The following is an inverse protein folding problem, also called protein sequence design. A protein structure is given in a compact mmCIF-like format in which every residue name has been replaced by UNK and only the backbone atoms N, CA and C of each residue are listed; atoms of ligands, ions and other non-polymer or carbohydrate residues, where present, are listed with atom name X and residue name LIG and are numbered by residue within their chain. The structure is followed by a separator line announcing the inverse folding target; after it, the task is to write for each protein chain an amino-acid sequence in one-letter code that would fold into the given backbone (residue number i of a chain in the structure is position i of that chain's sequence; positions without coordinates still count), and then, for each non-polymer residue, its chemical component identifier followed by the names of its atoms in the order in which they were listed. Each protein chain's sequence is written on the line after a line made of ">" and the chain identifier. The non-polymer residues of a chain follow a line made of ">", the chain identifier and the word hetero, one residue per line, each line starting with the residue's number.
data_IF_760569255151
#
_entry.id   IF_760569255151
#
_cell.length_a   1.000
_cell.length_b   1.000
_cell.length_c   1.000
_cell.angle_alpha   90.00
_cell.angle_beta   90.00
_cell.angle_gamma   90.00
#
_symmetry.space_group_name_H-M   'P 1'
#
loop_
_entity.id
_entity.type
_entity.pdbx_description
1 polymer ?
#
# COMPACT_ATOMS: atom_id res chain seq x y z
N UNK A 1 -32.61 32.70 -4.33
CA UNK A 1 -32.11 33.77 -5.18
C UNK A 1 -32.88 34.63 -4.57
N UNK A 2 -32.42 35.90 -3.91
CA UNK A 2 -32.98 37.12 -3.37
C UNK A 2 -32.55 38.01 -2.94
N UNK A 3 -32.45 39.28 -3.26
CA UNK A 3 -32.55 40.67 -2.89
C UNK A 3 -33.76 41.43 -2.84
N UNK A 4 -33.30 41.65 -1.62
CA UNK A 4 -34.50 42.93 -1.05
C UNK A 4 -33.50 43.51 0.22
N UNK A 5 -33.45 45.05 0.37
CA UNK A 5 -34.10 46.14 -0.08
C UNK A 5 -35.07 46.53 1.13
N UNK A 6 -34.57 47.33 2.24
CA UNK A 6 -35.04 49.09 2.49
C UNK A 6 -34.56 49.23 3.66
N UNK A 7 -34.56 50.86 3.73
CA UNK A 7 -33.91 52.03 4.10
C UNK A 7 -33.94 52.48 6.01
N UNK A 8 -33.29 53.50 6.05
CA UNK A 8 -32.69 54.21 7.51
C UNK A 8 -34.05 54.81 8.10
N UNK A 9 -34.02 55.00 9.83
CA UNK A 9 -34.45 55.70 10.62
C UNK A 9 -33.45 55.53 11.85
N UNK A 10 -32.86 56.82 11.86
CA UNK A 10 -32.71 57.68 13.28
C UNK A 10 -33.46 58.64 13.54
N UNK A 11 -32.86 59.48 14.45
CA UNK A 11 -32.20 59.63 15.87
C UNK A 11 -32.57 59.66 17.24
N UNK A 12 -32.03 59.54 18.12
CA UNK A 12 -32.75 59.51 18.75
C UNK A 12 -31.75 60.85 20.24
N UNK A 13 -32.77 61.89 21.21
CA UNK A 13 -32.46 62.73 21.78
C UNK A 13 -31.72 62.58 23.39
N UNK A 14 -31.85 63.91 23.72
CA UNK A 14 -31.32 63.54 24.99
C UNK A 14 -32.16 63.83 26.08
N UNK A 15 -31.92 62.90 27.23
CA UNK A 15 -32.77 63.25 28.90
C UNK A 15 -32.34 62.25 29.90
N UNK A 16 -32.93 62.47 30.91
CA UNK A 16 -32.20 62.18 32.00
C UNK A 16 -33.51 61.17 32.85
N UNK A 17 -33.50 59.92 33.24
CA UNK A 17 -34.80 59.57 33.87
C UNK A 17 -34.79 58.26 33.80
N UNK A 18 -34.45 57.51 35.43
CA UNK A 18 -34.72 56.34 35.36
C UNK A 18 -35.74 55.70 35.49
N UNK A 19 -35.86 54.44 35.17
CA UNK A 19 -37.03 53.54 35.12
C UNK A 19 -37.53 52.33 34.29
N UNK A 20 -36.26 50.85 34.56
CA UNK A 20 -36.52 49.70 33.64
C UNK A 20 -35.87 48.56 34.11
N UNK A 21 -36.81 47.26 33.84
CA UNK A 21 -36.48 46.35 34.03
C UNK A 21 -36.29 46.18 32.07
N UNK A 22 -35.44 45.46 31.67
CA UNK A 22 -34.92 44.32 30.56
C UNK A 22 -34.43 43.47 30.77
N UNK A 23 -34.69 41.65 29.96
CA UNK A 23 -34.11 40.98 29.79
C UNK A 23 -33.28 40.56 28.76
N UNK A 24 -32.56 40.69 28.90
CA UNK A 24 -31.53 39.78 27.33
C UNK A 24 -31.54 38.85 28.09
N UNK A 25 -31.28 38.07 27.05
CA UNK A 25 -31.05 37.04 26.74
C UNK A 25 -30.15 36.35 25.86
N UNK A 26 -29.29 36.35 25.90
CA UNK A 26 -27.83 35.71 25.02
C UNK A 26 -28.02 34.06 24.98
N UNK A 27 -29.04 33.60 23.92
CA UNK A 27 -28.65 32.62 23.44
C UNK A 27 -28.41 33.27 22.21
N UNK A 28 -27.61 33.50 21.25
CA UNK A 28 -26.61 32.50 20.44
C UNK A 28 -27.79 31.31 19.31
N UNK A 29 -26.79 31.18 17.96
CA UNK A 29 -25.77 30.54 18.03
C UNK A 29 -25.08 30.80 16.54
N UNK A 30 -24.12 29.84 16.29
CA UNK A 30 -23.74 29.73 15.47
C UNK A 30 -23.00 27.99 15.25
N UNK A 31 -23.74 27.33 14.91
CA UNK A 31 -22.13 26.68 13.55
C UNK A 31 -21.53 27.33 12.33
N UNK A 32 -20.52 27.34 11.61
CA UNK A 32 -20.09 28.05 10.93
C UNK A 32 -19.89 27.88 9.32
N UNK A 33 -19.71 28.66 8.68
CA UNK A 33 -18.97 29.39 8.96
C UNK A 33 -18.38 30.43 8.11
N UNK A 34 -17.35 31.11 8.12
CA UNK A 34 -16.34 31.40 9.52
C UNK A 34 -16.69 32.21 10.65
N UNK A 35 -16.94 32.23 11.90
CA UNK A 35 -17.28 32.87 12.56
C UNK A 35 -16.57 32.82 13.86
N UNK A 36 -15.34 33.97 14.28
CA UNK A 36 -14.94 34.93 15.10
C UNK A 36 -15.57 35.26 16.09
N UNK A 37 -15.37 34.83 17.47
CA UNK A 37 -16.02 35.58 18.68
C UNK A 37 -16.87 37.34 17.87
N UNK A 38 -18.10 37.59 18.79
CA UNK A 38 -18.43 39.23 18.55
C UNK A 38 -17.37 40.31 19.13
N UNK A 39 -17.02 41.41 18.20
CA UNK A 39 -16.95 42.39 18.80
C UNK A 39 -17.13 43.21 19.74
N UNK A 40 -17.54 42.65 21.41
CA UNK A 40 -17.85 43.21 22.31
C UNK A 40 -19.60 43.71 21.96
N UNK A 41 -20.39 43.03 23.20
CA UNK A 41 -21.61 43.97 24.09
C UNK A 41 -22.59 44.00 23.48
N UNK A 42 -24.06 43.78 24.16
CA UNK A 42 -24.95 44.28 23.54
C UNK A 42 -25.60 45.79 23.99
N UNK A 43 -26.28 45.96 23.50
CA UNK A 43 -27.12 47.17 23.85
C UNK A 43 -27.35 47.63 25.24
N UNK A 44 -27.32 48.65 25.64
CA UNK A 44 -27.73 48.94 27.03
C UNK A 44 -29.01 49.27 27.34
N UNK A 45 -30.18 48.86 27.67
CA UNK A 45 -31.53 49.05 27.85
C UNK A 45 -31.86 50.36 28.88
N UNK A 46 -32.30 51.18 28.49
CA UNK A 46 -32.43 52.72 29.00
C UNK A 46 -33.75 53.12 28.70
N UNK A 47 -34.41 52.96 29.31
CA UNK A 47 -35.60 52.09 30.16
C UNK A 47 -36.45 51.09 29.83
N UNK A 48 -37.04 50.82 28.65
CA UNK A 48 -37.39 51.55 27.40
C UNK A 48 -38.30 50.16 26.74
N UNK A 49 -39.07 50.94 25.63
CA UNK A 49 -39.04 51.74 24.93
C UNK A 49 -40.01 51.88 22.79
N UNK A 50 -39.04 51.02 22.79
CA UNK A 50 -38.94 51.09 21.58
C UNK A 50 -38.88 49.71 20.97
N UNK A 51 -39.58 49.22 19.41
CA UNK A 51 -39.05 48.17 19.07
C UNK A 51 -37.47 47.52 19.20
N UNK A 52 -37.44 46.50 19.77
CA UNK A 52 -36.33 45.97 20.59
C UNK A 52 -35.35 45.27 19.07
N UNK A 53 -34.21 45.22 18.66
CA UNK A 53 -33.32 44.17 18.29
C UNK A 53 -32.11 43.73 18.61
N UNK A 54 -31.64 42.29 18.60
CA UNK A 54 -30.38 42.23 19.44
C UNK A 54 -29.73 41.61 18.07
N UNK A 55 -28.89 42.26 17.79
CA UNK A 55 -27.60 42.41 16.86
C UNK A 55 -26.86 41.56 17.14
N UNK A 56 -26.15 40.62 16.95
CA UNK A 56 -24.96 39.63 16.76
C UNK A 56 -23.38 39.87 15.55
N UNK A 57 -22.63 40.47 16.15
CA UNK A 57 -21.49 40.64 15.07
C UNK A 57 -20.51 39.45 14.54
N UNK A 58 -20.33 38.59 13.59
CA UNK A 58 -19.63 38.11 13.38
C UNK A 58 -18.82 38.11 12.48
N UNK A 59 -17.68 37.18 11.70
CA UNK A 59 -16.88 37.09 10.64
C UNK A 59 -16.88 35.96 10.15
N UNK A 60 -16.67 35.70 8.95
CA UNK A 60 -15.91 34.88 8.23
C UNK A 60 -14.54 35.90 7.96
N UNK A 61 -13.87 35.42 8.66
CA UNK A 61 -12.54 35.60 8.53
C UNK A 61 -11.71 34.36 8.04
N UNK A 62 -12.36 33.38 7.63
CA UNK A 62 -11.57 33.02 6.45
C UNK A 62 -11.40 33.24 4.91
N UNK A 63 -11.16 32.43 4.47
CA UNK A 63 -10.67 32.78 2.92
C UNK A 63 -12.03 32.09 1.48
N UNK A 64 -12.71 31.34 2.20
CA UNK A 64 -13.78 30.33 1.20
C UNK A 64 -15.13 30.89 1.25
N UNK A 65 -15.87 30.23 0.36
CA UNK A 65 -17.20 30.25 0.48
C UNK A 65 -17.37 29.50 1.54
N UNK A 66 -19.04 29.23 2.54
CA UNK A 66 -18.93 28.77 3.28
C UNK A 66 -20.47 28.71 4.02
N UNK A 67 -21.05 27.37 4.07
CA UNK A 67 -22.46 27.92 4.99
C UNK A 67 -22.80 27.78 6.21
N UNK A 68 -23.66 29.05 6.47
CA UNK A 68 -24.65 29.18 7.76
C UNK A 68 -25.75 28.72 8.25
N UNK A 69 -26.66 28.66 9.13
CA UNK A 69 -28.09 28.39 9.31
C UNK A 69 -29.05 28.57 10.95
N UNK A 70 -29.59 29.57 10.40
CA UNK A 70 -30.06 30.00 11.74
C UNK A 70 -31.87 29.41 12.34
N UNK A 71 -31.91 29.53 13.67
CA UNK A 71 -33.27 28.68 14.20
C UNK A 71 -33.48 29.60 15.87
N UNK A 72 -34.30 29.44 16.42
CA UNK A 72 -34.87 29.98 17.37
C UNK A 72 -35.52 28.82 18.84
N UNK A 73 -34.90 28.48 19.96
CA UNK A 73 -35.41 27.42 20.78
C UNK A 73 -36.42 28.01 21.80
N UNK A 74 -36.53 28.99 21.94
CA UNK A 74 -36.98 29.77 23.66
C UNK A 74 -38.14 30.41 23.63
N UNK A 75 -39.39 30.13 23.74
CA UNK A 75 -40.55 31.07 23.44
C UNK A 75 -41.36 32.06 24.03
N UNK A 76 -41.54 33.03 23.64
CA UNK A 76 -41.94 33.95 24.02
C UNK A 76 -43.67 34.23 24.28
N UNK A 77 -43.86 33.08 22.92
CA UNK A 77 -45.54 33.13 22.39
C UNK A 77 -45.44 33.27 21.04
N UNK A 78 -45.65 32.34 20.10
CA UNK A 78 -46.02 32.36 18.68
C UNK A 78 -46.24 33.81 18.15
N UNK A 79 -45.21 34.20 17.21
CA UNK A 79 -45.54 35.59 17.06
C UNK A 79 -44.96 36.55 17.73
N UNK A 80 -44.22 36.94 18.46
CA UNK A 80 -43.55 37.79 18.43
C UNK A 80 -41.93 37.90 18.87
N UNK A 81 -41.41 37.42 18.11
CA UNK A 81 -39.72 37.44 17.55
C UNK A 81 -39.83 36.55 15.98
N UNK A 82 -38.78 37.70 15.34
CA UNK A 82 -38.35 36.84 14.38
C UNK A 82 -36.86 36.72 14.43
N UNK A 83 -36.56 36.00 13.05
CA UNK A 83 -34.77 35.86 13.45
C UNK A 83 -33.89 35.74 11.87
N UNK A 84 -33.45 36.58 11.46
CA UNK A 84 -32.87 36.93 10.18
C UNK A 84 -31.26 36.54 10.83
N UNK A 85 -30.79 35.89 9.81
CA UNK A 85 -28.77 36.37 9.33
C UNK A 85 -28.52 36.93 8.64
N UNK A 86 -27.08 37.63 8.55
CA UNK A 86 -26.58 38.99 7.38
C UNK A 86 -25.10 38.59 6.91
N UNK A 87 -25.19 39.18 5.78
CA UNK A 87 -23.24 39.11 5.42
C UNK A 87 -22.72 40.53 6.32
N UNK A 88 -21.94 41.56 6.15
CA UNK A 88 -21.24 42.00 6.81
C UNK A 88 -22.02 42.36 8.44
N UNK A 89 -22.25 43.68 8.40
CA UNK A 89 -22.76 44.16 9.83
C UNK A 89 -24.10 44.52 9.30
N UNK A 90 -25.05 44.26 10.75
CA UNK A 90 -26.19 44.66 10.08
C UNK A 90 -26.56 46.33 10.45
N UNK A 91 -27.08 46.54 9.24
CA UNK A 91 -27.43 48.30 9.63
C UNK A 91 -28.82 48.23 10.07
N UNK A 92 -29.29 48.81 11.20
CA UNK A 92 -30.32 48.89 12.20
C UNK A 92 -31.56 50.06 11.18
N UNK A 93 -30.80 50.55 10.48
CA UNK A 93 -31.31 51.25 9.93
C UNK A 93 -31.56 51.01 8.47
N UNK A 94 -30.77 50.74 7.56
CA UNK A 94 -31.19 49.77 6.28
C UNK A 94 -31.14 48.13 6.40
N UNK A 95 -32.15 47.40 7.31
CA UNK A 95 -32.24 46.42 7.57
C UNK A 95 -32.55 45.32 6.77
N UNK A 96 -31.92 45.19 5.56
CA UNK A 96 -32.03 44.09 4.56
C UNK A 96 -30.71 44.15 3.72
N UNK A 97 -29.88 45.48 3.64
CA UNK A 97 -28.47 45.35 3.27
C UNK A 97 -27.55 44.17 4.14
N UNK A 98 -26.55 43.93 3.82
CA UNK A 98 -25.71 42.08 3.68
C UNK A 98 -26.66 41.10 4.20
N UNK A 99 -27.82 40.84 3.79
CA UNK A 99 -28.80 39.85 4.05
C UNK A 99 -28.26 38.76 4.07
N UNK A 100 -28.36 37.41 4.56
CA UNK A 100 -27.86 35.74 4.27
C UNK A 100 -29.19 34.92 4.34
N UNK A 101 -29.97 34.79 5.61
CA UNK A 101 -31.50 33.59 5.42
C UNK A 101 -32.40 33.85 6.19
N UNK A 102 -33.60 33.69 6.44
CA UNK A 102 -34.73 33.53 7.67
C UNK A 102 -35.45 32.31 7.28
N UNK A 103 -35.82 31.85 9.17
CA UNK A 103 -36.46 30.52 9.28
C UNK A 103 -37.47 29.83 8.39
N UNK A 104 -38.24 30.50 7.47
CA UNK A 104 -39.60 30.11 6.89
C UNK A 104 -40.63 29.79 7.75
N UNK A 105 -41.74 30.02 6.99
CA UNK A 105 -43.02 30.04 7.30
C UNK A 105 -43.63 29.45 8.40
N UNK A 106 -43.09 28.57 9.51
CA UNK A 106 -44.07 28.56 10.47
C UNK A 106 -43.25 29.21 11.42
N UNK A 107 -43.44 30.65 11.71
CA UNK A 107 -43.34 31.76 12.17
C UNK A 107 -44.13 31.18 13.93
N UNK A 108 -43.62 29.92 14.20
CA UNK A 108 -43.56 29.45 15.69
C UNK A 108 -42.13 29.47 16.18
N UNK A 109 -42.02 29.31 17.99
CA UNK A 109 -40.32 28.84 17.95
C UNK A 109 -39.63 27.51 17.22
N UNK A 110 -38.82 27.06 17.28
CA UNK A 110 -38.36 26.09 16.54
C UNK A 110 -38.12 25.53 15.30
N UNK A 111 -37.99 26.49 14.40
CA UNK A 111 -37.72 26.21 12.93
C UNK A 111 -36.66 26.33 12.18
N UNK A 112 -35.58 25.92 11.78
CA UNK A 112 -33.99 25.88 11.55
C UNK A 112 -34.48 26.76 9.51
N UNK A 113 -33.08 27.04 9.46
CA UNK A 113 -33.42 27.73 7.93
C UNK A 113 -31.70 28.63 7.72
N UNK A 114 -31.36 28.48 6.20
CA UNK A 114 -30.26 28.39 5.53
C UNK A 114 -29.35 28.84 4.77
N UNK A 115 -27.95 29.46 4.72
CA UNK A 115 -27.20 30.65 3.81
C UNK A 115 -25.91 30.13 3.73
N UNK A 116 -25.15 30.83 2.63
CA UNK A 116 -23.60 30.31 2.70
C UNK A 116 -23.34 32.44 3.27
N UNK A 117 -21.39 31.88 3.22
CA UNK A 117 -20.34 33.42 3.70
C UNK A 117 -19.03 33.04 2.65
N UNK A 118 -18.74 34.06 3.06
CA UNK A 118 -17.46 34.18 1.67
C UNK A 118 -16.04 34.59 2.63
N UNK A 119 -15.31 34.49 1.83
CA UNK A 119 -13.33 34.81 2.23
C UNK A 119 -13.40 36.30 2.92
N UNK A 120 -13.12 36.65 4.18
CA UNK A 120 -12.99 38.00 4.79
C UNK A 120 -13.76 38.66 4.88
N UNK A 121 -15.27 38.06 4.66
CA UNK A 121 -16.66 38.52 4.53
C UNK A 121 -17.10 38.58 6.04
N UNK A 122 -17.49 40.12 6.63
CA UNK A 122 -18.25 40.08 7.91
C UNK A 122 -19.32 39.18 7.83
N UNK A 123 -20.29 38.56 8.93
CA UNK A 123 -21.52 38.92 8.51
C UNK A 123 -22.41 38.47 10.27
N UNK A 124 -23.58 38.58 10.72
CA UNK A 124 -24.31 39.02 11.72
C UNK A 124 -25.60 38.08 11.82
N UNK A 125 -26.55 38.36 12.72
CA UNK A 125 -27.83 38.17 13.03
C UNK A 125 -27.75 39.40 13.92
N UNK A 126 -29.38 38.77 13.64
CA UNK A 126 -30.41 40.04 14.06
C UNK A 126 -31.90 38.77 15.00
N UNK A 127 -32.20 39.19 16.39
CA UNK A 127 -33.67 39.11 16.31
C UNK A 127 -33.81 40.56 16.64
N UNK A 128 -35.73 40.20 15.88
CA UNK A 128 -36.41 41.54 15.68
C UNK A 128 -37.77 41.10 16.35
N UNK A 129 -38.19 41.83 17.36
CA UNK A 129 -38.97 41.97 18.16
C UNK A 129 -40.49 42.63 17.36
N UNK A 130 -41.52 41.94 17.57
CA UNK A 130 -42.81 42.27 16.69
C UNK A 130 -44.01 42.61 17.76
N UNK A 131 -44.10 42.64 19.11
CA UNK A 131 -44.60 43.25 20.26
C UNK A 131 -44.01 43.67 21.74
N UNK A 132 -43.75 44.76 21.22
CA UNK A 132 -43.24 46.02 22.15
C UNK A 132 -44.37 46.19 23.18
N UNK A 133 -44.38 45.29 24.33
CA UNK A 133 -45.22 45.41 25.85
C UNK A 133 -45.80 44.07 25.95
N UNK A 134 -45.40 42.89 24.95
CA UNK A 134 -44.92 41.57 25.13
C UNK A 134 -43.88 41.13 26.64
N UNK A 135 -44.42 40.66 27.90
CA UNK A 135 -43.42 40.05 28.75
C UNK A 135 -42.67 39.15 28.34
N UNK A 136 -42.19 39.43 26.68
CA UNK A 136 -40.87 37.91 26.71
C UNK A 136 -39.67 38.02 27.62
N UNK A 137 -40.15 37.05 29.20
CA UNK A 137 -38.64 37.14 30.19
C UNK A 137 -37.61 36.54 29.98
N UNK A 138 -37.23 36.18 28.72
CA UNK A 138 -36.10 35.77 27.56
C UNK A 138 -36.17 35.36 26.19
N UNK A 139 -35.64 35.28 25.15
CA UNK A 139 -35.47 34.78 23.92
C UNK A 139 -33.89 33.73 23.68
N UNK A 140 -34.59 32.67 22.66
CA UNK A 140 -33.27 31.76 22.27
C UNK A 140 -32.82 31.77 20.97
N UNK A 141 -32.12 32.24 20.46
CA UNK A 141 -31.72 32.26 18.83
C UNK A 141 -30.90 30.98 18.21
N UNK A 142 -30.62 30.77 17.16
CA UNK A 142 -28.98 29.76 16.77
C UNK A 142 -28.75 30.28 15.60
N UNK A 143 -27.96 29.75 14.75
CA UNK A 143 -27.04 29.49 13.46
C UNK A 143 -26.61 27.84 13.31
N UNK A 144 -26.21 27.36 11.77
CA UNK A 144 -25.89 26.21 11.77
C UNK A 144 -25.08 26.39 10.43
N UNK A 145 -25.81 25.83 9.16
CA UNK A 145 -24.94 25.46 7.93
C UNK A 145 -26.10 25.69 6.59
N UNK A 146 -26.19 26.35 5.48
CA UNK A 146 -26.88 26.50 4.11
C UNK A 146 -27.67 25.19 3.77
N UNK A 147 -29.14 25.38 2.81
CA UNK A 147 -29.76 24.75 2.25
C UNK A 147 -28.54 24.07 0.91
N UNK A 148 -27.21 23.63 1.38
CA UNK A 148 -26.84 22.64 1.04
C UNK A 148 -26.98 21.89 1.32
N UNK A 149 -27.84 20.78 0.35
CA UNK A 149 -27.59 19.59 0.36
C UNK A 149 -25.94 19.25 -0.38
N UNK A 150 -24.97 18.23 -0.05
CA UNK A 150 -23.78 17.67 -0.73
C UNK A 150 -24.15 16.57 -1.14
N UNK A 151 -24.42 17.06 -2.36
CA UNK A 151 -24.81 14.90 -2.95
C UNK A 151 -23.50 14.98 -3.78
N UNK A 152 -22.73 13.81 -3.08
CA UNK A 152 -21.95 13.18 -3.30
C UNK A 152 -22.26 11.81 -4.05
N UNK A 153 -21.15 11.05 -4.54
CA UNK A 153 -21.25 10.07 -5.64
C UNK A 153 -19.74 9.49 -5.15
N UNK A 154 -19.67 8.17 -4.18
CA UNK A 154 -18.80 7.16 -4.03
C UNK A 154 -18.91 5.70 -5.17
N UNK A 155 -17.70 5.87 -6.01
CA UNK A 155 -17.76 4.45 -7.08
C UNK A 155 -16.68 3.76 -7.14
N UNK A 156 -16.70 2.61 -6.89
CA UNK A 156 -16.42 1.45 -6.40
C UNK A 156 -16.65 0.22 -8.18
N UNK A 157 -15.15 -0.69 -8.02
CA UNK A 157 -15.86 -2.10 -8.73
C UNK A 157 -15.20 -2.97 -7.57
N UNK A 158 -15.44 -4.09 -7.95
CA UNK A 158 -15.24 -5.08 -7.02
C UNK A 158 -13.96 -6.03 -7.62
N UNK A 159 -13.43 -5.62 -8.89
CA UNK A 159 -12.11 -6.31 -9.19
C UNK A 159 -11.57 -4.83 -10.13
N UNK A 160 -10.00 -5.02 -9.97
CA UNK A 160 -9.14 -3.87 -10.78
C UNK A 160 -8.93 -4.04 -12.10
N UNK A 161 -8.82 -5.34 -12.24
CA UNK A 161 -8.36 -6.24 -13.56
C UNK A 161 -9.66 -7.16 -14.05
N UNK A 162 -9.95 -7.59 -15.25
CA UNK A 162 -11.04 -7.83 -15.78
C UNK A 162 -10.94 -8.51 -16.78
N UNK A 163 -10.64 -9.58 -16.96
CA UNK A 163 -10.02 -10.58 -18.12
C UNK A 163 -11.25 -10.37 -19.44
N UNK A 164 -11.17 -10.37 -20.07
CA UNK A 164 -12.47 -10.53 -21.48
C UNK A 164 -13.03 -11.40 -21.15
N UNK A 165 -14.61 -11.34 -21.20
CA UNK A 165 -15.67 -12.09 -21.02
C UNK A 165 -15.95 -12.47 -19.52
N UNK A 166 -15.40 -12.17 -18.51
CA UNK A 166 -15.52 -11.81 -17.61
C UNK A 166 -16.25 -10.59 -16.80
N UNK A 167 -16.99 -10.49 -15.71
CA UNK A 167 -17.86 -9.43 -15.87
C UNK A 167 -17.18 -8.79 -13.98
N UNK A 168 -17.64 -7.45 -14.20
CA UNK A 168 -16.88 -6.69 -12.90
C UNK A 168 -18.78 -5.79 -12.82
N UNK A 169 -18.41 -5.85 -11.23
CA UNK A 169 -19.94 -5.02 -10.70
C UNK A 169 -19.13 -3.35 -10.32
N UNK A 170 -19.90 -2.66 -10.54
CA UNK A 170 -19.60 -1.80 -10.67
C UNK A 170 -20.71 -0.82 -9.30
N UNK A 171 -20.51 -0.64 -8.27
CA UNK A 171 -21.47 0.32 -7.07
C UNK A 171 -21.06 1.33 -6.80
N UNK A 172 -22.23 2.12 -6.77
CA UNK A 172 -22.06 3.64 -6.99
C UNK A 172 -22.93 3.99 -5.52
N UNK A 173 -22.22 4.52 -5.05
CA UNK A 173 -23.07 5.06 -3.68
C UNK A 173 -23.65 6.52 -3.51
N UNK A 174 -24.46 7.05 -3.96
CA UNK A 174 -24.58 8.67 -3.37
C UNK A 174 -25.33 8.87 -1.86
N UNK A 175 -25.08 9.83 -1.99
CA UNK A 175 -25.18 10.41 -0.36
C UNK A 175 -25.69 11.80 -0.18
N UNK A 176 -26.67 12.52 0.37
CA UNK A 176 -26.86 13.93 0.99
C UNK A 176 -25.73 14.03 2.06
N UNK A 177 -25.04 14.67 2.15
CA UNK A 177 -23.93 14.88 3.34
C UNK A 177 -24.44 16.27 4.02
N UNK A 178 -25.32 17.05 3.14
CA UNK A 178 -25.31 18.38 3.30
C UNK A 178 -26.46 18.67 4.45
N UNK A 179 -26.26 20.09 5.09
CA UNK A 179 -27.43 20.29 6.52
C UNK A 179 -28.87 20.19 6.15
N UNK A 180 -29.25 19.85 4.46
CA UNK A 180 -30.68 20.28 4.60
C UNK A 180 -31.10 19.31 3.46
N UNK A 181 -32.09 18.56 3.34
CA UNK A 181 -32.63 17.86 2.45
C UNK A 181 -32.99 17.75 1.23
N UNK A 182 -32.13 16.62 0.54
CA UNK A 182 -32.13 16.74 -0.99
C UNK A 182 -33.24 16.12 -2.09
N UNK A 183 -33.67 16.88 -2.95
CA UNK A 183 -34.79 16.18 -3.39
C UNK A 183 -34.17 16.33 -4.60
N UNK A 184 -35.01 15.13 -5.63
CA UNK A 184 -34.81 14.78 -7.03
C UNK A 184 -33.34 14.48 -7.63
N UNK A 185 -32.30 13.41 -6.77
CA UNK A 185 -30.97 13.67 -6.80
C UNK A 185 -31.36 12.16 -8.06
N UNK A 186 -30.23 12.62 -8.75
CA UNK A 186 -30.09 11.91 -10.40
C UNK A 186 -28.77 12.07 -10.65
N UNK A 187 -28.44 10.92 -11.35
CA UNK A 187 -27.22 10.85 -11.75
C UNK A 187 -26.91 9.66 -13.56
N UNK A 188 -25.45 9.42 -13.66
CA UNK A 188 -25.35 9.16 -14.65
C UNK A 188 -24.27 8.22 -14.88
N UNK A 189 -23.86 6.89 -15.16
CA UNK A 189 -22.65 6.02 -15.59
C UNK A 189 -22.22 5.83 -16.70
N UNK A 190 -21.93 6.49 -17.56
CA UNK A 190 -21.66 6.08 -19.16
C UNK A 190 -20.41 5.45 -19.11
N UNK A 191 -20.81 3.52 -18.68
CA UNK A 191 -19.67 2.89 -19.17
C UNK A 191 -18.68 2.88 -20.08
N UNK A 192 -17.74 2.59 -19.80
CA UNK A 192 -16.91 2.69 -21.29
C UNK A 192 -16.76 1.34 -22.40
N UNK A 193 -17.16 1.74 -23.03
CA UNK A 193 -16.73 0.73 -24.34
C UNK A 193 -16.06 -0.50 -24.32
N UNK A 194 -15.23 -0.60 -23.62
CA UNK A 194 -14.08 -2.20 -23.03
C UNK A 194 -15.60 -3.03 -22.36
N UNK A 195 -16.08 -2.36 -21.69
CA UNK A 195 -17.20 -2.91 -21.20
C UNK A 195 -18.33 -3.08 -22.31
N UNK A 196 -19.31 -3.95 -21.91
CA UNK A 196 -20.98 -3.97 -22.20
C UNK A 196 -21.65 -4.03 -20.69
N UNK A 197 -22.45 -3.31 -20.58
CA UNK A 197 -23.51 -3.49 -19.44
C UNK A 197 -24.68 -4.69 -19.55
N UNK A 198 -24.62 -5.91 -18.92
CA UNK A 198 -25.45 -6.84 -18.80
C UNK A 198 -26.53 -6.75 -17.72
N UNK A 199 -26.62 -5.99 -16.51
CA UNK A 199 -27.60 -5.80 -15.82
C UNK A 199 -27.54 -4.02 -14.75
N UNK A 200 -28.50 -3.84 -14.10
CA UNK A 200 -28.71 -2.61 -13.39
C UNK A 200 -29.66 -3.02 -11.79
N UNK A 201 -29.44 -2.32 -10.75
CA UNK A 201 -30.03 -2.05 -9.81
C UNK A 201 -30.27 -1.18 -8.71
N UNK A 202 -30.82 -0.65 -8.33
CA UNK A 202 -30.99 0.39 -7.00
C UNK A 202 -31.53 -0.05 -5.91
N UNK A 203 -31.04 0.47 -4.40
CA UNK A 203 -31.62 0.07 -3.47
C UNK A 203 -32.72 1.60 -3.52
N UNK A 204 -33.27 2.18 -4.10
CA UNK A 204 -34.15 3.35 -3.96
C UNK A 204 -34.24 4.16 -5.58
N UNK A 205 -35.82 4.23 -5.80
CA UNK A 205 -36.53 5.09 -6.91
C UNK A 205 -36.14 4.14 -7.85
N UNK A 206 -35.16 4.56 -9.31
CA UNK A 206 -35.18 3.78 -10.25
C UNK A 206 -33.54 3.80 -10.76
N UNK A 207 -33.55 2.97 -11.86
CA UNK A 207 -32.37 2.88 -12.55
C UNK A 207 -32.44 2.19 -14.18
N UNK A 208 -31.89 3.23 -14.70
CA UNK A 208 -32.63 2.56 -16.32
C UNK A 208 -30.82 2.34 -17.20
N UNK A 209 -30.55 1.44 -17.97
CA UNK A 209 -29.58 1.57 -19.20
C UNK A 209 -29.54 1.54 -20.54
N UNK A 210 -28.99 2.14 -21.46
CA UNK A 210 -29.93 1.95 -22.43
C UNK A 210 -27.85 2.04 -23.73
N UNK A 211 -28.19 0.61 -23.79
CA UNK A 211 -26.62 0.60 -24.28
C UNK A 211 -25.47 0.76 -22.78
N UNK A 212 -24.64 1.78 -22.80
CA UNK A 212 -23.98 0.96 -21.70
C UNK A 212 -24.15 2.29 -21.31
N UNK A 213 -24.64 3.58 -21.78
CA UNK A 213 -25.33 4.64 -20.51
C UNK A 213 -26.40 4.54 -19.85
N UNK A 214 -26.07 4.44 -18.26
CA UNK A 214 -26.38 3.88 -17.04
C UNK A 214 -26.83 5.30 -16.46
N UNK A 215 -28.35 5.11 -16.05
CA UNK A 215 -28.92 6.63 -15.84
C UNK A 215 -30.12 6.41 -14.63
N UNK A 216 -29.89 6.81 -13.62
CA UNK A 216 -30.64 6.76 -12.46
C UNK A 216 -31.40 7.73 -11.55
N UNK A 217 -32.49 7.46 -11.00
CA UNK A 217 -33.30 8.56 -10.34
C UNK A 217 -33.81 7.98 -9.00
N UNK A 218 -33.32 8.67 -7.93
CA UNK A 218 -33.15 8.13 -6.79
C UNK A 218 -34.36 9.11 -5.86
N UNK A 219 -35.17 10.04 -6.31
CA UNK A 219 -35.86 10.83 -5.56
C UNK A 219 -35.46 11.35 -4.43
N UNK A 220 -35.88 11.62 -3.04
CA UNK A 220 -35.55 12.47 -1.92
C UNK A 220 -34.60 11.67 -1.10
N UNK A 221 -33.27 12.45 -0.93
CA UNK A 221 -32.78 11.74 0.00
C UNK A 221 -32.14 12.72 1.36
N UNK A 222 -32.78 12.58 2.52
CA UNK A 222 -32.62 13.66 3.35
C UNK A 222 -31.17 14.06 3.94
N UNK A 223 -31.09 14.88 4.90
CA UNK A 223 -29.76 15.00 5.87
C UNK A 223 -28.99 13.53 6.20
N UNK A 224 -28.33 13.58 5.47
CA UNK A 224 -27.49 12.10 5.85
C UNK A 224 -28.31 10.73 4.73
N UNK A 225 -29.18 10.94 4.31
CA UNK A 225 -29.06 9.74 3.17
C UNK A 225 -28.56 9.23 2.19
N UNK A 226 -28.76 7.93 2.18
CA UNK A 226 -27.75 7.15 1.30
C UNK A 226 -29.08 6.18 0.01
N UNK A 227 -28.24 6.35 -1.15
CA UNK A 227 -28.99 5.32 -2.03
C UNK A 227 -27.75 4.34 -2.81
N UNK A 228 -27.82 3.49 -3.11
CA UNK A 228 -26.96 2.40 -3.78
C UNK A 228 -27.39 2.36 -5.41
N UNK A 229 -26.81 2.19 -5.92
CA UNK A 229 -26.91 1.83 -7.71
C UNK A 229 -25.67 1.15 -7.90
N UNK A 230 -26.22 -0.43 -8.12
CA UNK A 230 -25.51 -1.60 -8.82
C UNK A 230 -25.42 -1.72 -9.97
N UNK A 231 -24.10 -1.87 -10.85
CA UNK A 231 -24.04 -1.83 -12.46
C UNK A 231 -23.20 -2.77 -12.60
N UNK A 232 -23.68 -3.91 -13.06
CA UNK A 232 -23.02 -4.86 -13.78
C UNK A 232 -22.75 -5.12 -14.83
N UNK A 233 -21.32 -5.47 -15.52
CA UNK A 233 -20.94 -5.47 -16.90
C UNK A 233 -19.79 -6.06 -17.11
N UNK A 234 -19.37 -6.79 -18.42
CA UNK A 234 -18.58 -7.61 -18.68
C UNK A 234 -17.49 -7.21 -20.14
N UNK A 235 -16.51 -7.89 -19.57
CA UNK A 235 -15.00 -7.18 -20.59
C UNK A 235 -15.51 -7.19 -21.95
N UNK A 236 -15.26 -6.55 -23.10
CA UNK A 236 -15.27 -7.16 -24.39
C UNK A 236 -14.14 -6.44 -25.06
N UNK A 237 -13.47 -5.51 -24.85
CA UNK A 237 -12.51 -5.29 -25.27
C UNK A 237 -10.77 -4.88 -24.49
N UNK A 238 -10.07 -5.36 -24.78
CA UNK A 238 -8.61 -4.87 -24.16
C UNK A 238 -8.08 -3.07 -23.66
N UNK A 239 -7.57 -2.85 -22.49
CA UNK A 239 -7.62 -1.61 -22.59
C UNK A 239 -7.69 -1.14 -20.93
N UNK A 240 -6.66 -0.26 -20.93
CA UNK A 240 -7.03 0.54 -19.51
C UNK A 240 -8.79 1.81 -19.63
N UNK A 241 -9.35 0.98 -18.64
CA UNK A 241 -10.77 1.56 -18.78
C UNK A 241 -11.00 2.57 -17.51
N UNK A 242 -11.66 3.41 -17.99
CA UNK A 242 -11.91 4.66 -16.65
C UNK A 242 -13.73 4.85 -16.79
N UNK A 243 -14.29 4.37 -15.58
CA UNK A 243 -15.58 4.79 -15.75
C UNK A 243 -15.71 5.58 -14.50
N UNK A 244 -16.67 6.80 -15.44
CA UNK A 244 -16.84 7.96 -13.98
C UNK A 244 -18.46 8.00 -14.45
N UNK A 245 -18.51 7.57 -12.83
CA UNK A 245 -20.45 8.03 -12.57
C UNK A 245 -20.30 9.87 -12.05
N UNK A 246 -21.38 10.37 -12.76
CA UNK A 246 -21.76 11.68 -11.90
C UNK A 246 -23.15 11.87 -11.00
N UNK A 247 -23.35 12.74 -10.30
CA UNK A 247 -24.75 12.84 -9.59
C UNK A 247 -25.20 14.44 -8.95
N UNK A 248 -26.23 14.31 -9.36
CA UNK A 248 -26.90 15.86 -8.78
C UNK A 248 -28.02 15.63 -7.73
N UNK A 249 -28.06 16.70 -6.85
CA UNK A 249 -30.01 16.96 -6.36
C UNK A 249 -29.82 18.67 -5.77
N UNK A 250 -31.45 19.20 -5.06
CA UNK A 250 -31.74 19.78 -5.25
C UNK A 250 -31.08 20.86 -3.96
N UNK A 251 -30.29 21.83 -4.11
CA UNK A 251 -29.82 22.77 -3.10
C UNK A 251 -27.69 23.47 -3.50
N UNK A 252 -27.72 24.42 -2.44
CA UNK A 252 -26.09 24.51 -2.76
C UNK A 252 -24.84 23.49 -2.70
N UNK A 253 -24.05 22.81 -3.30
CA UNK A 253 -23.86 21.48 -3.12
C UNK A 253 -22.30 22.33 -2.38
N UNK A 254 -22.18 22.18 -1.66
CA UNK A 254 -20.58 22.53 -0.58
C UNK A 254 -19.13 22.03 -1.25
N UNK A 255 -19.84 20.87 -1.84
CA UNK A 255 -18.62 20.55 -2.48
C UNK A 255 -18.82 20.06 -4.12
N UNK A 256 -18.72 21.00 -4.93
CA UNK A 256 -19.27 20.50 -6.24
C UNK A 256 -18.20 19.24 -6.46
N UNK A 257 -16.76 18.98 -6.01
CA UNK A 257 -15.95 17.82 -6.56
C UNK A 257 -16.66 16.89 -6.00
N UNK A 258 -17.14 16.65 -5.04
CA UNK A 258 -17.72 15.18 -4.60
C UNK A 258 -18.79 14.72 -5.52
N UNK A 259 -19.61 15.68 -6.72
CA UNK A 259 -20.61 14.99 -7.38
C UNK A 259 -20.13 14.15 -8.53
N UNK A 260 -19.09 14.08 -8.75
CA UNK A 260 -18.27 12.95 -9.62
C UNK A 260 -17.23 12.06 -9.13
N UNK A 261 -17.66 10.90 -9.42
CA UNK A 261 -16.55 9.64 -9.28
C UNK A 261 -15.95 8.57 -10.03
N UNK A 262 -14.89 7.95 -10.10
CA UNK A 262 -13.97 7.17 -11.56
C UNK A 262 -13.36 6.43 -10.70
N UNK A 263 -13.75 5.30 -11.41
CA UNK A 263 -12.74 3.92 -10.82
C UNK A 263 -12.08 3.57 -12.44
N UNK A 264 -10.91 3.23 -11.74
CA UNK A 264 -9.96 2.44 -13.07
C UNK A 264 -10.30 1.05 -13.23
N UNK A 265 -10.45 0.33 -14.19
CA UNK A 265 -10.05 -0.97 -14.42
C UNK A 265 -9.69 -1.62 -15.98
N UNK A 266 -8.55 -2.55 -15.57
CA UNK A 266 -8.07 -2.67 -16.97
C UNK A 266 -8.66 -4.16 -17.86
N UNK A 267 -8.64 -4.41 -18.58
CA UNK A 267 -8.92 -5.37 -19.42
C UNK A 267 -8.03 -5.69 -20.51
N UNK A 268 -8.26 -7.18 -20.13
CA UNK A 268 -7.21 -8.33 -21.01
C UNK A 268 -7.02 -9.33 -21.43
N UNK A 269 -6.45 -9.98 -21.83
CA UNK A 269 -6.68 -11.02 -22.14
C UNK A 269 -5.79 -11.84 -20.65
N UNK A 270 -6.01 -12.71 -19.92
CA UNK A 270 -5.69 -13.61 -19.11
C UNK A 270 -4.78 -14.83 -20.02
N UNK A 271 -3.57 -15.22 -19.61
CA UNK A 271 -2.48 -15.87 -20.01
C UNK A 271 -2.46 -17.63 -19.28
N UNK A 272 -2.97 -17.78 -17.77
CA UNK A 272 -2.77 -18.49 -16.90
C UNK A 272 -3.84 -19.37 -16.36
N UNK A 273 -4.96 -18.65 -16.30
CA UNK A 273 -5.81 -18.24 -15.72
C UNK A 273 -6.15 -17.96 -14.25
N UNK A 274 -5.03 -17.05 -13.48
CA UNK A 274 -5.45 -17.15 -12.23
C UNK A 274 -6.54 -15.60 -11.85
N UNK A 275 -6.67 -14.92 -12.63
CA UNK A 275 -7.73 -13.70 -13.19
C UNK A 275 -6.98 -12.43 -13.28
N UNK A 276 -6.07 -11.83 -12.96
CA UNK A 276 -5.20 -11.33 -13.45
C UNK A 276 -4.89 -10.80 -14.78
N UNK A 277 -4.90 -9.57 -15.70
CA UNK A 277 -4.81 -9.35 -16.80
C UNK A 277 -3.28 -9.40 -17.29
N UNK A 278 -2.88 -9.91 -18.46
CA UNK A 278 -1.26 -10.09 -18.55
C UNK A 278 -0.83 -8.56 -19.02
N UNK A 279 -1.60 -7.89 -18.84
CA UNK A 279 -0.60 -6.25 -18.92
C UNK A 279 -0.37 -5.75 -17.51
N UNK A 280 -1.14 -6.28 -16.71
CA UNK A 280 -0.57 -5.62 -15.10
C UNK A 280 -0.27 -6.43 -14.65
N UNK A 281 -0.70 -8.10 -14.91
CA UNK A 281 0.29 -9.19 -14.12
C UNK A 281 1.92 -9.35 -14.16
N UNK A 282 2.48 -9.12 -13.22
CA UNK A 282 4.05 -9.28 -12.56
C UNK A 282 4.40 -10.97 -13.11
N UNK A 283 3.70 -11.98 -13.22
CA UNK A 283 3.96 -13.24 -13.36
C UNK A 283 3.06 -13.84 -14.77
N UNK A 284 2.92 -13.26 -16.12
CA UNK A 284 2.20 -13.63 -17.16
C UNK A 284 2.18 -15.09 -17.91
N UNK A 285 2.81 -16.02 -16.74
CA UNK A 285 2.73 -17.37 -17.28
C UNK A 285 2.73 -18.51 -16.20
N UNK A 286 2.36 -17.51 -15.03
CA UNK A 286 2.76 -18.62 -13.72
C UNK A 286 2.10 -18.08 -12.52
N UNK A 287 0.63 -17.95 -12.72
CA UNK A 287 -0.65 -17.41 -11.91
C UNK A 287 -0.57 -17.17 -10.49
N UNK A 288 -0.31 -16.40 -10.27
CA UNK A 288 0.12 -15.89 -8.66
C UNK A 288 -0.84 -14.53 -8.08
N UNK A 289 -2.03 -14.82 -8.35
CA UNK A 289 -3.51 -14.03 -7.75
C UNK A 289 -3.17 -12.93 -6.80
N UNK A 290 -2.08 -13.61 -5.89
CA UNK A 290 -1.84 -12.21 -5.00
C UNK A 290 -1.07 -11.01 -5.29
N UNK A 291 -0.14 -11.30 -6.68
CA UNK A 291 0.78 -10.44 -7.44
C UNK A 291 1.79 -10.19 -6.82
N UNK A 292 2.65 -10.72 -5.38
CA UNK A 292 3.27 -10.53 -4.26
C UNK A 292 4.88 -10.54 -5.00
N UNK A 293 5.60 -8.55 -4.90
CA UNK A 293 6.84 -8.94 -5.07
C UNK A 293 7.20 -8.22 -4.22
N UNK A 294 8.37 -8.71 -3.71
CA UNK A 294 8.80 -8.52 -2.41
C UNK A 294 10.31 -7.81 -2.66
N UNK A 295 10.54 -7.35 -3.51
CA UNK A 295 11.93 -6.32 -3.47
C UNK A 295 11.88 -5.12 -4.77
N UNK A 296 10.89 -5.14 -5.21
CA UNK A 296 10.10 -4.31 -6.41
C UNK A 296 10.67 -4.28 -7.45
N UNK A 297 11.01 -5.32 -8.19
CA UNK A 297 11.76 -5.66 -9.70
C UNK A 297 10.74 -5.18 -10.62
N UNK A 298 9.62 -5.53 -10.34
CA UNK A 298 8.71 -6.02 -11.35
C UNK A 298 8.32 -7.12 -11.77
N UNK A 299 8.84 -8.11 -10.90
CA UNK A 299 8.59 -9.93 -11.08
C UNK A 299 7.87 -10.18 -9.99
N UNK A 300 6.93 -11.07 -10.36
CA UNK A 300 6.08 -11.62 -8.94
C UNK A 300 7.53 -12.86 -8.24
N UNK A 301 7.46 -12.74 -6.90
CA UNK A 301 8.09 -14.20 -6.32
C UNK A 301 7.82 -15.84 -6.55
N UNK A 302 6.60 -15.50 -7.57
CA UNK A 302 6.19 -16.86 -8.34
C UNK A 302 6.92 -17.21 -9.53
N UNK A 303 7.84 -16.48 -9.84
CA UNK A 303 7.96 -16.39 -11.57
C UNK A 303 9.49 -15.94 -11.22
N UNK A 304 9.67 -15.10 -10.56
CA UNK A 304 11.65 -14.55 -9.90
C UNK A 304 12.32 -15.13 -9.70
N UNK A 305 13.35 -15.84 -10.09
CA UNK A 305 14.18 -16.52 -9.72
C UNK A 305 15.46 -15.65 -8.58
N UNK A 306 15.20 -14.76 -7.98
CA UNK A 306 15.98 -14.27 -7.07
C UNK A 306 15.17 -13.27 -5.68
N UNK A 307 13.88 -13.99 -5.25
CA UNK A 307 12.52 -12.77 -4.75
C UNK A 307 12.95 -11.99 -3.54
N UNK A 308 14.15 -11.59 -3.64
CA UNK A 308 14.98 -10.42 -2.36
C UNK A 308 16.14 -10.08 -3.05
N UNK A 309 16.29 -9.92 -4.54
CA UNK A 309 17.36 -9.17 -4.96
C UNK A 309 17.30 -9.00 -6.32
N UNK A 310 16.12 -7.62 -6.55
CA UNK A 310 16.11 -7.17 -7.72
C UNK A 310 16.70 -7.09 -9.35
N UNK A 311 15.89 -8.22 -9.70
CA UNK A 311 17.23 -8.37 -10.98
C UNK A 311 16.37 -8.61 -12.24
N UNK A 312 15.65 -7.95 -12.43
CA UNK A 312 14.43 -7.94 -14.02
C UNK A 312 14.48 -8.46 -14.97
N UNK A 313 16.22 -8.87 -15.72
CA UNK A 313 16.36 -9.29 -16.81
C UNK A 313 16.65 -10.93 -16.16
N UNK A 314 16.70 -11.41 -15.18
CA UNK A 314 16.33 -12.83 -15.31
C UNK A 314 17.54 -13.66 -15.54
N UNK A 315 18.72 -12.96 -15.12
CA UNK A 315 19.68 -14.04 -15.37
C UNK A 315 20.48 -14.98 -14.69
N UNK A 316 20.22 -16.43 -15.10
CA UNK A 316 20.84 -17.74 -14.73
C UNK A 316 21.57 -18.22 -15.73
N UNK A 317 22.78 -18.52 -15.44
CA UNK A 317 24.18 -18.72 -16.75
C UNK A 317 24.15 -20.48 -16.35
N UNK A 318 23.79 -20.99 -15.40
CA UNK A 318 23.60 -22.78 -15.43
C UNK A 318 22.34 -23.46 -15.39
N UNK A 319 21.26 -22.47 -14.86
CA UNK A 319 19.87 -23.45 -15.13
C UNK A 319 19.91 -23.92 -13.75
N UNK A 320 19.46 -23.49 -12.85
CA UNK A 320 19.54 -23.78 -11.46
C UNK A 320 18.20 -22.95 -11.11
N UNK A 321 17.96 -23.05 -9.82
CA UNK A 321 16.24 -22.76 -9.09
C UNK A 321 16.69 -21.21 -9.21
N UNK A 322 17.98 -20.75 -8.81
CA UNK A 322 18.51 -19.31 -8.35
C UNK A 322 18.90 -18.86 -9.66
N UNK A 323 18.93 -17.52 -9.48
CA UNK A 323 19.39 -16.33 -10.28
C UNK A 323 20.95 -15.55 -10.17
N UNK A 324 21.92 -15.34 -10.99
CA UNK A 324 23.24 -14.83 -10.77
C UNK A 324 22.86 -13.48 -10.27
N UNK A 325 22.00 -12.85 -9.96
CA UNK A 325 22.14 -11.73 -8.87
C UNK A 325 21.82 -11.94 -7.34
N UNK A 326 21.47 -13.39 -7.42
CA UNK A 326 20.93 -13.46 -5.28
C UNK A 326 22.32 -14.54 -4.89
N UNK A 327 23.34 -15.26 -5.52
CA UNK A 327 24.34 -16.36 -5.59
C UNK A 327 25.46 -15.83 -6.07
N UNK A 328 26.70 -16.79 -5.75
CA UNK A 328 27.98 -16.17 -5.68
C UNK A 328 29.08 -17.59 -6.49
N UNK A 329 28.19 -18.04 -7.00
CA UNK A 329 28.69 -19.45 -8.12
C UNK A 329 27.95 -20.12 -9.38
N UNK A 330 27.84 -18.54 -10.66
CA UNK A 330 26.57 -18.42 -11.39
C UNK A 330 27.23 -19.85 -12.39
N UNK A 331 28.02 -21.22 -12.55
CA UNK A 331 28.52 -22.11 -13.11
C UNK A 331 28.50 -23.52 -12.38
N UNK A 332 27.62 -23.23 -11.09
CA UNK A 332 27.49 -24.70 -10.37
C UNK A 332 26.19 -24.74 -9.80
N UNK A 333 25.67 -25.35 -11.17
CA UNK A 333 23.97 -25.50 -10.68
C UNK A 333 23.64 -26.80 -9.48
N UNK A 334 24.53 -26.64 -8.51
CA UNK A 334 24.52 -27.53 -7.08
C UNK A 334 24.66 -27.09 -5.74
N UNK A 335 25.60 -25.64 -6.25
CA UNK A 335 26.19 -24.64 -4.93
C UNK A 335 26.05 -23.10 -5.18
N UNK A 336 25.07 -22.45 -4.76
CA UNK A 336 24.98 -20.61 -4.63
C UNK A 336 25.65 -20.05 -4.21
N UNK A 337 26.98 -20.68 -3.58
CA UNK A 337 27.89 -20.28 -3.25
C UNK A 337 29.43 -20.45 -2.79
N UNK A 338 30.71 -20.03 -2.94
CA UNK A 338 32.00 -21.12 -3.18
C UNK A 338 32.00 -22.01 -1.73
N UNK A 339 31.62 -21.70 -0.78
CA UNK A 339 31.64 -22.32 0.60
C UNK A 339 33.61 -22.36 0.81
N UNK A 340 34.40 -23.89 1.19
CA UNK A 340 35.60 -23.55 1.63
C UNK A 340 36.17 -24.19 0.41
N UNK A 341 35.61 -24.89 -0.64
CA UNK A 341 36.19 -25.59 -1.74
C UNK A 341 36.20 -24.29 -3.27
N UNK A 342 35.46 -23.65 -2.67
CA UNK A 342 35.40 -22.95 -3.99
C UNK A 342 34.45 -23.21 -5.14
N UNK A 343 33.98 -22.63 -6.39
CA UNK A 343 32.55 -23.14 -6.96
C UNK A 343 33.59 -24.22 -7.93
N UNK A 344 32.40 -25.51 -8.31
CA UNK A 344 32.83 -26.20 -9.20
C UNK A 344 33.10 -27.64 -8.52
N UNK A 345 33.19 -27.60 -7.17
CA UNK A 345 33.67 -27.97 -6.11
C UNK A 345 33.42 -28.39 -4.52
N UNK A 346 32.34 -29.76 -4.55
CA UNK A 346 31.58 -29.27 -3.35
C UNK A 346 31.90 -29.59 -2.26
N UNK A 347 31.68 -29.10 -1.07
CA UNK A 347 32.07 -28.83 0.23
C UNK A 347 32.03 -30.54 1.07
N UNK A 348 32.47 -31.59 0.84
CA UNK A 348 32.54 -32.86 0.93
C UNK A 348 33.54 -33.40 2.26
N UNK A 349 33.34 -33.80 3.21
CA UNK A 349 34.35 -34.80 3.54
C UNK A 349 33.66 -36.14 3.50
N UNK A 350 34.31 -36.66 2.84
CA UNK A 350 33.57 -38.43 2.15
C UNK A 350 33.77 -38.72 3.42
N UNK A 351 34.65 -39.06 4.17
CA UNK A 351 35.59 -39.76 4.97
C UNK A 351 35.41 -39.50 6.24
N UNK A 352 34.32 -38.20 7.04
CA UNK A 352 34.26 -37.84 8.42
C UNK A 352 35.57 -37.49 9.27
N UNK A 353 36.69 -36.96 8.46
CA UNK A 353 38.27 -37.03 9.17
C UNK A 353 37.85 -35.73 10.03
N UNK A 354 36.83 -34.63 9.56
CA UNK A 354 37.03 -33.18 9.82
C UNK A 354 37.89 -31.97 8.75
N UNK A 355 38.29 -32.90 7.78
CA UNK A 355 38.89 -32.03 6.53
C UNK A 355 38.11 -32.20 5.17
N UNK A 356 37.63 -31.33 5.08
CA UNK A 356 37.08 -31.45 3.37
C UNK A 356 37.95 -31.73 2.46
N UNK A 357 37.21 -32.77 1.02
CA UNK A 357 38.30 -33.36 0.12
C UNK A 357 39.23 -32.73 -0.71
N UNK A 358 38.35 -31.46 -0.71
CA UNK A 358 39.33 -30.34 -1.58
C UNK A 358 40.76 -30.17 -1.13
N UNK A 359 40.53 -30.21 0.27
CA UNK A 359 41.51 -29.56 1.21
C UNK A 359 42.27 -30.43 1.62
N UNK A 360 42.08 -32.19 1.17
CA UNK A 360 42.77 -33.33 1.81
C UNK A 360 44.77 -33.42 1.29
N UNK A 361 44.87 -32.21 0.56
CA UNK A 361 46.22 -31.62 -0.03
C UNK A 361 47.23 -31.36 1.63
N UNK A 362 46.31 -30.25 2.35
CA UNK A 362 47.06 -30.33 3.40
C UNK A 362 47.43 -31.13 4.34
N UNK A 363 46.64 -32.21 4.65
CA UNK A 363 47.45 -33.20 5.21
C UNK A 363 47.86 -34.20 4.69
N UNK A 364 47.86 -34.38 3.32
CA UNK A 364 48.98 -35.06 2.56
C UNK A 364 50.60 -34.05 2.88
N UNK A 365 50.52 -32.65 2.69
CA UNK A 365 51.53 -31.98 3.13
C UNK A 365 52.07 -31.81 4.73
N UNK A 366 51.20 -31.96 5.49
CA UNK A 366 51.78 -32.03 7.48
C UNK A 366 52.02 -33.35 7.36
N UNK A 367 51.85 -34.31 6.52
CA UNK A 367 52.27 -35.44 6.80
C UNK A 367 53.44 -36.07 6.04
N UNK A 368 53.85 -35.26 4.87
CA UNK A 368 55.29 -34.99 4.02
C UNK A 368 55.97 -34.32 5.27
N UNK A 369 55.46 -33.09 5.11
CA UNK A 369 56.58 -32.48 6.57
C UNK A 369 57.04 -33.08 7.62
N UNK A 370 55.94 -34.00 8.45
CA UNK A 370 56.61 -34.55 9.66
C UNK A 370 57.38 -36.10 9.28
N UNK A 371 56.86 -36.89 8.11
CA UNK A 371 58.13 -37.61 7.80
C UNK A 371 59.66 -37.03 7.13
N UNK A 372 59.26 -36.12 6.90
CA UNK A 372 60.82 -35.45 6.54
C UNK A 372 61.44 -34.90 7.75
N UNK A 373 60.88 -33.97 8.61
CA UNK A 373 61.35 -33.80 9.61
C UNK A 373 62.16 -35.03 10.62
N UNK A 374 61.05 -36.42 10.67
CA UNK A 374 61.80 -37.76 11.14
C UNK A 374 62.96 -38.41 10.59
N UNK A 375 62.42 -37.89 9.40
CA UNK A 375 64.32 -38.31 8.29
C UNK A 375 65.31 -37.62 8.41
N UNK A 376 64.89 -36.45 8.61
CA UNK A 376 66.32 -35.12 9.29
C UNK A 376 67.27 -35.78 10.37
N UNK A 377 65.72 -35.60 11.60
CA UNK A 377 66.60 -36.76 12.88
C UNK A 377 66.91 -38.00 13.01
N UNK A 378 66.59 -39.09 11.74
CA UNK A 378 67.03 -40.06 11.36
C UNK A 378 68.50 -40.10 11.35
N UNK A 379 68.60 -38.72 10.60
CA UNK A 379 70.44 -38.53 10.01
C UNK A 379 70.94 -38.11 10.99
N UNK A 380 70.38 -37.23 11.99
CA UNK A 380 71.37 -36.73 13.33
C UNK A 380 71.62 -37.77 14.00
N UNK A 381 70.80 -38.83 14.46
CA UNK A 381 70.81 -39.65 15.51
C UNK A 381 71.21 -41.07 15.39
N UNK A 382 72.30 -41.25 15.58
CA UNK A 382 72.90 -42.76 15.66
C UNK A 382 72.34 -43.79 16.64
N UNK A 383 71.49 -44.70 16.14
CA UNK A 383 70.88 -45.40 17.05
C UNK A 383 69.58 -46.11 16.33
N UNK A 384 70.37 -47.34 15.11
CA UNK A 384 69.47 -48.69 14.26
C UNK A 384 68.73 -49.10 15.27
N UNK A 385 68.59 -49.61 16.61
CA UNK A 385 67.42 -49.76 17.51
C UNK A 385 66.46 -49.37 17.39
N UNK A 386 65.90 -48.15 17.83
CA UNK A 386 64.73 -47.38 17.64
C UNK A 386 64.23 -47.24 16.41
N UNK A 387 64.77 -47.29 15.09
CA UNK A 387 64.78 -47.44 14.14
C UNK A 387 63.42 -48.85 13.49
N UNK A 388 63.71 -49.94 14.21
CA UNK A 388 63.04 -50.81 14.23
C UNK A 388 61.71 -50.54 14.54
N UNK A 389 61.37 -50.02 15.70
CA UNK A 389 59.88 -49.30 16.33
C UNK A 389 59.10 -48.76 15.33
N UNK A 390 59.71 -47.60 15.14
CA UNK A 390 59.55 -46.66 14.57
C UNK A 390 59.38 -46.94 12.73
N UNK A 391 59.67 -48.19 12.41
CA UNK A 391 59.48 -48.77 11.10
C UNK A 391 58.23 -49.31 10.84
N UNK A 392 57.50 -49.59 12.20
CA UNK A 392 56.23 -50.29 12.52
C UNK A 392 55.07 -49.00 12.15
N UNK A 393 55.21 -48.11 13.05
CA UNK A 393 54.34 -46.82 13.29
C UNK A 393 54.19 -46.24 11.52
N UNK A 394 55.53 -46.25 11.06
CA UNK A 394 55.47 -45.15 9.90
C UNK A 394 54.92 -46.24 8.30
N UNK A 395 54.72 -47.60 8.74
CA UNK A 395 53.93 -48.61 8.03
C UNK A 395 52.14 -48.49 8.08
N UNK A 396 52.53 -48.46 9.47
CA UNK A 396 50.57 -48.04 10.06
C UNK A 396 49.83 -47.07 9.19
N UNK A 397 51.02 -45.72 9.48
CA UNK A 397 50.69 -44.30 8.79
C UNK A 397 50.81 -44.11 7.48
N UNK A 398 51.67 -45.09 6.70
CA UNK A 398 51.54 -45.23 5.10
C UNK A 398 50.32 -46.35 4.50
N UNK A 399 49.71 -47.20 5.39
CA UNK A 399 48.88 -47.53 5.11
C UNK A 399 47.40 -46.61 4.98
N UNK A 400 47.34 -45.44 6.42
CA UNK A 400 45.86 -45.11 6.39
C UNK A 400 46.04 -43.96 5.44
N UNK A 401 47.57 -43.09 4.67
CA UNK A 401 47.77 -42.23 4.02
C UNK A 401 47.22 -43.42 2.42
N UNK A 402 47.38 -44.50 2.51
CA UNK A 402 47.11 -45.44 1.21
C UNK A 402 45.48 -45.54 1.10
N UNK A 403 44.96 -45.20 1.79
CA UNK A 403 43.62 -45.41 2.38
C UNK A 403 42.89 -44.37 1.59
N UNK A 404 43.16 -43.11 2.26
CA UNK A 404 42.85 -41.87 1.67
C UNK A 404 43.29 -41.60 -0.25
N UNK A 405 44.34 -42.08 -0.15
CA UNK A 405 44.81 -42.07 -1.63
C UNK A 405 43.64 -43.22 -2.75
N UNK A 406 42.93 -44.02 -1.87
CA UNK A 406 41.86 -44.32 -2.89
C UNK A 406 40.77 -44.06 -2.78
N UNK A 407 40.30 -43.06 -1.79
CA UNK A 407 39.01 -42.48 -2.16
C UNK A 407 39.14 -41.21 -3.19
N UNK A 408 40.15 -40.50 -2.93
CA UNK A 408 40.72 -39.22 -3.58
C UNK A 408 41.06 -39.86 -5.42
N UNK A 409 41.34 -41.10 -5.42
CA UNK A 409 41.19 -41.57 -6.99
C UNK A 409 39.59 -41.48 -7.42
N UNK A 410 39.01 -42.55 -6.63
CA UNK A 410 38.03 -43.11 -7.39
C UNK A 410 36.94 -41.40 -7.31
N UNK A 411 37.14 -40.32 -6.65
CA UNK A 411 36.58 -38.70 -6.86
C UNK A 411 37.14 -38.51 -8.05
N UNK A 412 38.28 -38.84 -8.65
CA UNK A 412 38.95 -38.26 -9.67
C UNK A 412 38.90 -38.74 -11.31
N UNK A 413 38.31 -39.77 -11.28
CA UNK A 413 38.23 -40.21 -12.04
C UNK A 413 37.16 -40.09 -13.42
N UNK A 414 36.38 -39.41 -12.88
CA UNK A 414 35.01 -38.42 -13.55
C UNK A 414 35.90 -37.06 -15.17
N UNK A 415 37.05 -36.68 -15.19
CA UNK A 415 37.95 -36.01 -15.90
C UNK A 415 39.44 -36.08 -16.12
N UNK A 416 39.79 -36.14 -17.93
CA UNK A 416 41.36 -36.08 -17.83
C UNK A 416 42.08 -36.85 -17.64
N UNK A 417 42.20 -38.15 -17.49
CA UNK A 417 43.70 -38.22 -17.09
C UNK A 417 44.34 -39.80 -18.29
N UNK A 418 43.60 -40.22 -19.24
CA UNK A 418 44.19 -40.95 -19.46
C UNK A 418 45.61 -41.08 -20.15
N UNK A 419 46.35 -40.45 -20.54
CA UNK A 419 47.55 -40.16 -20.78
C UNK A 419 48.91 -40.26 -20.16
N UNK A 420 48.59 -40.14 -18.93
CA UNK A 420 49.69 -40.52 -17.79
C UNK A 420 50.22 -41.48 -17.13
N UNK A 421 49.29 -42.18 -16.72
CA UNK A 421 49.75 -43.74 -16.30
C UNK A 421 50.45 -44.47 -16.85
N UNK A 422 50.89 -44.14 -18.51
CA UNK A 422 51.69 -45.27 -19.22
C UNK A 422 52.94 -44.52 -19.22
N UNK A 423 53.03 -43.20 -19.10
CA UNK A 423 54.21 -42.95 -18.55
C UNK A 423 55.12 -42.86 -16.99
N UNK A 424 54.21 -43.06 -15.65
CA UNK A 424 54.54 -43.48 -14.76
C UNK A 424 54.79 -45.23 -14.40
N UNK A 425 53.68 -45.76 -15.32
CA UNK A 425 54.65 -47.24 -15.47
C UNK A 425 55.96 -47.51 -16.05
N UNK A 426 56.38 -47.00 -17.16
CA UNK A 426 57.08 -47.14 -17.64
C UNK A 426 58.62 -46.90 -16.44
N UNK A 427 58.51 -45.28 -16.49
CA UNK A 427 59.13 -45.04 -15.19
C UNK A 427 59.83 -45.56 -14.00
N UNK A 428 58.31 -46.41 -13.59
CA UNK A 428 58.74 -47.53 -12.44
C UNK A 428 59.48 -48.65 -12.74
N UNK A 429 59.18 -49.01 -14.52
CA UNK A 429 59.93 -50.76 -14.60
C UNK A 429 61.13 -50.06 -14.48
N UNK A 430 62.01 -48.70 -15.24
CA UNK A 430 62.99 -48.47 -15.14
C UNK A 430 64.06 -48.13 -13.78
N UNK A 431 63.13 -47.67 -13.05
CA UNK A 431 63.87 -47.56 -11.52
C UNK A 431 64.17 -49.36 -10.92
N UNK A 432 63.25 -49.79 -10.92
CA UNK A 432 63.07 -51.37 -9.85
C UNK A 432 63.81 -52.10 -11.36
N UNK A 433 63.95 -51.52 -12.33
CA UNK A 433 65.45 -52.62 -12.89
C UNK A 433 66.63 -51.91 -12.89
N UNK A 434 66.95 -50.32 -12.32
CA UNK A 434 68.39 -49.62 -11.61
C UNK A 434 68.39 -50.19 -10.25
N UNK A 435 67.54 -50.42 -9.63
CA UNK A 435 67.76 -51.04 -8.37
C UNK A 435 67.74 -52.47 -8.08
N UNK A 436 67.56 -53.16 -8.86
CA UNK A 436 67.76 -54.42 -8.71
C UNK A 436 69.44 -55.17 -9.22
N UNK A 437 69.95 -54.24 -10.23
CA UNK A 437 71.48 -54.59 -10.81
C UNK A 437 72.51 -55.47 -9.88
N UNK A 438 72.31 -54.95 -8.58
CA UNK A 438 73.26 -54.82 -7.55
C UNK A 438 73.25 -56.41 -6.74
N UNK A 439 71.80 -57.19 -6.97
CA UNK A 439 71.24 -58.06 -6.18
C UNK A 439 71.95 -59.79 -6.89
N UNK A 440 71.96 -60.39 -5.62
CA UNK A 440 71.78 -62.08 -5.91
C UNK A 440 70.80 -62.53 -6.55
N UNK A 441 70.99 -63.59 -7.36
CA UNK A 441 69.89 -64.03 -8.07
C UNK A 441 68.53 -64.88 -7.24
N UNK A 442 69.08 -65.32 -6.15
CA UNK A 442 67.57 -65.38 -5.49
C UNK A 442 67.03 -63.71 -5.07
N UNK A 443 67.45 -63.07 -4.68
CA UNK A 443 66.54 -61.98 -4.30
C UNK A 443 66.17 -61.01 -5.45
N UNK A 444 67.07 -61.26 -6.48
CA UNK A 444 66.20 -60.58 -7.47
C UNK A 444 64.79 -61.38 -7.62
N UNK A 445 64.37 -62.68 -7.42
CA UNK A 445 63.17 -63.54 -8.37
C UNK A 445 62.72 -63.22 -7.02
N UNK A 446 62.79 -63.30 -5.59
CA UNK A 446 61.83 -62.74 -4.62
C UNK A 446 61.50 -61.37 -4.82
N UNK A 447 61.98 -60.33 -5.48
CA UNK A 447 61.53 -58.92 -5.70
C UNK A 447 60.63 -58.96 -6.97
N UNK A 448 61.08 -59.35 -8.34
CA UNK A 448 60.02 -60.17 -9.19
C UNK A 448 58.78 -60.97 -8.76
N UNK A 449 58.70 -61.17 -7.73
CA UNK A 449 57.63 -62.13 -7.51
C UNK A 449 56.17 -61.39 -6.72
N UNK A 450 57.11 -60.66 -5.97
CA UNK A 450 55.96 -59.33 -5.19
C UNK A 450 55.25 -58.54 -6.43
N UNK A 451 56.22 -57.76 -6.97
CA UNK A 451 55.87 -56.55 -8.22
C UNK A 451 55.01 -57.71 -9.14
N UNK A 452 55.26 -58.58 -9.63
CA UNK A 452 54.08 -60.03 -10.41
C UNK A 452 52.64 -59.66 -9.64
N UNK A 453 52.84 -60.26 -7.82
CA UNK A 453 51.86 -60.00 -7.16
C UNK A 453 51.23 -58.84 -7.37
N UNK A 454 51.49 -57.45 -6.74
CA UNK A 454 51.25 -56.50 -7.01
C UNK A 454 50.71 -55.98 -8.34
N UNK A 455 51.11 -56.27 -9.59
CA UNK A 455 50.39 -56.11 -10.94
C UNK A 455 49.14 -56.52 -11.02
N UNK A 456 49.26 -57.95 -10.65
CA UNK A 456 47.92 -59.13 -10.70
C UNK A 456 46.84 -58.10 -9.95
N UNK A 457 46.89 -57.43 -8.78
CA UNK A 457 45.53 -57.18 -7.79
C UNK A 457 45.66 -55.59 -8.41
N UNK A 458 46.11 -55.08 -9.68
CA UNK A 458 45.82 -54.04 -10.48
C UNK A 458 45.14 -54.05 -11.99
N UNK A 459 44.54 -55.43 -11.77
CA UNK A 459 43.61 -55.67 -12.85
C UNK A 459 42.35 -56.07 -12.63
N UNK A 460 42.32 -55.97 -10.80
CA UNK A 460 40.97 -57.43 -10.63
C UNK A 460 40.30 -55.78 -9.93
N UNK A 461 40.98 -54.89 -9.67
CA UNK A 461 40.18 -53.38 -9.37
C UNK A 461 40.99 -52.37 -10.54
#
# INVERSE_FOLDING_TARGET
>A
SCEIFYEDHGPIGSGSGIHGFQTGRLNRFSPPGFCENPETSPGLFAPSGERAYDEFRFKNIGLQTNCVSAHVLDDCGAGNYFVVAYKNFFDPTNIETNYLADPGSSAAPGRLFSFPVEAGQDFSLVLHDLNPGATCEAYSLRLCSNYCTDVAVEKTADATDTPIGSSVTYNLRVTNNGPDDATQVTGNDPVPTGFSVTGTSTTQGSVSAVGNNVSFSLGALALGESADVTVTATAVSEGVQINSATVRGTGFDIDANSNESSVLVATGTDGDGDGQVSGSDNCPTVGNPGQEDSDGDGLGNACDNCPSVANGNQANLDGDSAGDACETCPADPLKLAPGVCGCGVPDVDANQNGILDCNSTLELNSFLQALQKDIKKLKSGGAKKKLRQRKKAIRTGLASVNSILQVSVDSVQTTNANVNLTKLNNQMRKAVRGATKQLSASAKRKALAKVKKFQKSLIVS
#
